data_IF_732279477756
#
_entry.id   IF_732279477756
#
_cell.length_a   1.000
_cell.length_b   1.000
_cell.length_c   1.000
_cell.angle_alpha   90.00
_cell.angle_beta   90.00
_cell.angle_gamma   90.00
#
_symmetry.space_group_name_H-M   'P 1'
#
loop_
_entity.id
_entity.type
_entity.pdbx_description
1 polymer ?
#
# COMPACT_ATOMS: atom_id res chain seq x y z
N UNK A 1 5.42 18.50 33.14
CA UNK A 1 7.20 18.14 32.78
C UNK A 1 7.34 18.59 31.18
N UNK A 2 7.71 19.90 31.32
CA UNK A 2 7.96 20.56 29.69
C UNK A 2 8.86 19.99 29.35
N UNK A 3 9.38 19.26 28.17
CA UNK A 3 10.17 18.73 26.82
C UNK A 3 10.56 20.33 25.91
N UNK A 4 11.23 21.24 25.87
CA UNK A 4 11.89 22.14 25.25
C UNK A 4 12.07 21.64 24.17
N UNK A 5 11.74 22.50 22.90
CA UNK A 5 11.18 22.46 21.73
C UNK A 5 12.60 22.91 20.99
N UNK A 6 14.22 22.54 20.68
CA UNK A 6 15.21 22.51 19.79
C UNK A 6 14.85 23.08 17.98
N UNK A 7 14.72 24.47 18.09
CA UNK A 7 14.51 25.12 16.94
C UNK A 7 16.13 25.38 16.53
N UNK A 8 16.76 24.75 15.92
CA UNK A 8 17.97 25.38 15.45
C UNK A 8 17.54 26.58 14.32
N UNK A 9 18.21 27.33 14.34
CA UNK A 9 17.86 28.45 13.47
C UNK A 9 19.50 28.44 12.58
N UNK A 10 19.70 28.33 11.05
CA UNK A 10 20.95 28.67 10.51
C UNK A 10 21.00 30.43 10.46
N UNK A 11 22.19 30.55 10.72
CA UNK A 11 22.39 32.27 10.87
C UNK A 11 23.47 32.10 9.61
N UNK A 12 23.86 33.18 8.18
CA UNK A 12 24.19 33.33 7.38
C UNK A 12 23.70 32.79 5.85
N UNK A 13 23.40 33.78 5.13
CA UNK A 13 23.94 35.29 5.01
C UNK A 13 24.76 35.18 3.32
N UNK A 14 24.33 35.18 2.44
CA UNK A 14 24.91 35.61 1.48
C UNK A 14 23.89 36.41 0.24
N UNK A 15 24.05 38.07 0.16
CA UNK A 15 23.69 38.26 -0.72
C UNK A 15 24.23 38.53 -2.20
N UNK A 16 23.28 38.20 -2.96
CA UNK A 16 23.19 38.20 -4.34
C UNK A 16 22.38 39.57 -4.64
N UNK A 17 22.64 40.85 -4.82
CA UNK A 17 22.27 41.72 -5.59
C UNK A 17 21.37 41.76 -7.24
N UNK A 18 19.74 41.44 -7.13
CA UNK A 18 19.62 41.76 -8.58
C UNK A 18 19.11 42.75 -8.81
N UNK A 19 20.01 43.88 -9.05
CA UNK A 19 19.70 45.40 -9.47
C UNK A 19 18.70 45.09 -10.58
N UNK A 20 17.31 45.73 -9.97
CA UNK A 20 16.88 46.62 -10.43
C UNK A 20 16.50 46.66 -12.40
N UNK A 21 15.48 46.24 -13.22
CA UNK A 21 15.23 46.76 -14.19
C UNK A 21 14.02 47.13 -14.92
N UNK A 22 13.23 48.14 -13.93
CA UNK A 22 11.63 48.65 -14.83
C UNK A 22 12.26 49.15 -15.74
N UNK A 23 11.74 49.20 -17.00
CA UNK A 23 11.45 49.36 -17.92
C UNK A 23 9.59 49.51 -18.24
N UNK A 24 8.76 50.54 -18.11
CA UNK A 24 8.36 50.91 -18.64
C UNK A 24 7.89 51.60 -19.76
N UNK A 25 6.61 52.22 -20.45
CA UNK A 25 6.10 51.34 -21.30
C UNK A 25 6.04 51.65 -22.93
N UNK A 26 5.38 50.56 -23.89
CA UNK A 26 5.36 51.45 -25.32
C UNK A 26 3.87 51.04 -25.53
N UNK A 27 2.38 51.48 -25.51
CA UNK A 27 0.86 51.06 -26.65
C UNK A 27 1.70 51.61 -28.03
N UNK A 28 1.67 51.01 -29.12
CA UNK A 28 1.88 51.06 -30.16
C UNK A 28 0.56 49.95 -31.31
N UNK A 29 -0.73 50.05 -30.96
CA UNK A 29 -1.49 49.85 -32.07
C UNK A 29 -0.91 50.16 -33.42
N UNK A 30 -0.73 48.94 -34.01
CA UNK A 30 -0.41 49.41 -36.06
C UNK A 30 -1.51 47.86 -36.20
N UNK A 31 -2.77 48.86 -36.75
CA UNK A 31 -3.33 47.98 -37.35
C UNK A 31 -2.72 48.14 -39.13
N UNK A 32 -2.71 46.76 -39.78
CA UNK A 32 -2.70 46.90 -41.02
C UNK A 32 -3.40 45.76 -41.56
N UNK A 33 -5.02 45.77 -42.01
CA UNK A 33 -5.93 45.15 -42.70
C UNK A 33 -5.03 45.22 -43.86
N UNK A 34 -4.62 43.84 -44.41
CA UNK A 34 -4.88 43.36 -45.72
C UNK A 34 -4.52 41.47 -46.20
N UNK A 35 -4.79 40.73 -46.06
CA UNK A 35 -4.84 39.38 -46.23
C UNK A 35 -5.81 38.72 -46.35
N UNK A 36 -6.65 38.52 -47.16
CA UNK A 36 -8.08 37.71 -47.69
C UNK A 36 -7.46 36.69 -48.66
N UNK A 37 -7.06 35.53 -47.73
CA UNK A 37 -6.91 34.25 -48.37
C UNK A 37 -7.61 33.08 -47.65
N UNK A 38 -8.86 33.20 -48.83
CA UNK A 38 -9.38 31.53 -49.07
C UNK A 38 -9.24 30.62 -47.51
N UNK A 39 -10.49 30.67 -46.81
CA UNK A 39 -11.42 29.30 -46.36
C UNK A 39 -11.48 28.69 -47.63
N UNK A 40 -10.92 27.86 -48.33
CA UNK A 40 -11.82 26.34 -48.79
C UNK A 40 -10.31 25.58 -49.52
N UNK A 41 -10.03 24.57 -48.36
CA UNK A 41 -9.81 23.44 -48.75
C UNK A 41 -10.63 21.93 -47.65
N UNK A 42 -11.41 21.10 -48.41
CA UNK A 42 -12.84 20.96 -47.87
C UNK A 42 -12.29 19.53 -46.03
N UNK A 43 -12.72 19.53 -45.17
CA UNK A 43 -12.83 18.24 -44.19
C UNK A 43 -13.64 16.92 -44.98
N UNK A 44 -12.96 16.47 -44.65
CA UNK A 44 -13.37 14.60 -44.60
C UNK A 44 -14.31 14.27 -44.55
N UNK A 45 -15.20 14.09 -45.45
CA UNK A 45 -16.89 13.39 -44.74
C UNK A 45 -16.86 12.25 -44.22
N UNK A 46 -17.14 12.60 -42.94
CA UNK A 46 -17.91 10.94 -42.08
C UNK A 46 -19.56 11.37 -42.70
N UNK A 47 -19.87 11.08 -43.46
CA UNK A 47 -21.47 10.54 -44.02
C UNK A 47 -22.17 10.22 -42.33
N UNK A 48 -22.78 10.98 -41.71
CA UNK A 48 -23.97 10.32 -40.87
C UNK A 48 -25.39 10.43 -41.86
N UNK A 49 -25.37 9.24 -41.97
CA UNK A 49 -27.21 9.58 -42.67
C UNK A 49 -28.21 10.37 -42.04
N UNK A 50 -28.10 11.42 -42.81
CA UNK A 50 -30.11 11.84 -42.39
C UNK A 50 -31.08 11.04 -42.10
N UNK A 51 -31.70 10.67 -40.93
CA UNK A 51 -33.01 10.41 -40.45
C UNK A 51 -33.28 11.54 -38.94
N UNK A 52 -34.35 12.19 -39.52
CA UNK A 52 -35.49 12.85 -38.67
C UNK A 52 -34.81 13.43 -37.31
N UNK A 53 -34.85 14.84 -36.89
CA UNK A 53 -34.50 15.88 -35.90
C UNK A 53 -34.76 15.38 -34.75
N UNK A 54 -35.58 14.21 -34.25
CA UNK A 54 -36.18 13.77 -33.43
C UNK A 54 -34.88 12.70 -32.37
N UNK A 55 -34.65 12.27 -33.29
CA UNK A 55 -33.40 11.23 -33.38
C UNK A 55 -32.14 11.80 -32.67
N UNK A 56 -31.49 13.05 -32.73
CA UNK A 56 -30.28 13.68 -32.09
C UNK A 56 -30.42 14.22 -30.86
N UNK A 57 -31.48 14.55 -30.69
CA UNK A 57 -32.71 14.71 -28.93
C UNK A 57 -32.40 13.63 -28.43
N UNK A 58 -32.76 12.17 -29.07
CA UNK A 58 -32.63 11.15 -27.74
C UNK A 58 -30.86 10.34 -27.86
N UNK A 59 -30.25 10.80 -28.93
CA UNK A 59 -28.75 9.84 -28.64
C UNK A 59 -28.13 11.24 -27.36
N UNK A 60 -28.45 12.47 -27.65
CA UNK A 60 -28.17 13.40 -26.86
C UNK A 60 -28.29 13.20 -24.99
N UNK A 61 -29.99 13.21 -24.89
CA UNK A 61 -30.48 12.55 -23.70
C UNK A 61 -29.93 11.30 -23.41
N UNK A 62 -29.81 10.50 -24.34
CA UNK A 62 -28.90 9.35 -23.91
C UNK A 62 -27.56 9.27 -23.47
N UNK A 63 -26.97 10.29 -24.07
CA UNK A 63 -25.29 10.39 -23.88
C UNK A 63 -25.06 11.08 -22.76
N UNK A 64 -26.51 12.30 -22.24
CA UNK A 64 -26.63 13.02 -21.24
C UNK A 64 -26.73 12.67 -20.02
N UNK A 65 -27.75 11.11 -20.58
CA UNK A 65 -27.97 10.13 -19.04
C UNK A 65 -27.11 9.02 -18.93
N UNK A 66 -25.74 8.95 -19.55
CA UNK A 66 -24.71 8.37 -19.37
C UNK A 66 -23.87 8.85 -18.74
N UNK A 67 -23.91 10.00 -18.93
CA UNK A 67 -23.02 11.17 -17.94
C UNK A 67 -23.33 11.30 -16.71
N UNK A 68 -24.78 11.36 -16.36
CA UNK A 68 -25.28 11.26 -14.86
C UNK A 68 -25.21 10.26 -13.88
N UNK A 69 -25.27 9.13 -14.20
CA UNK A 69 -24.99 8.17 -14.16
C UNK A 69 -23.78 8.02 -13.20
N UNK A 70 -23.03 8.13 -13.55
CA UNK A 70 -21.78 8.19 -13.59
C UNK A 70 -21.25 8.93 -12.09
N UNK A 71 -22.29 9.89 -11.57
CA UNK A 71 -21.56 10.91 -10.24
C UNK A 71 -22.27 11.06 -8.95
N UNK A 72 -22.72 9.92 -8.57
CA UNK A 72 -23.93 9.05 -7.87
C UNK A 72 -22.88 8.53 -6.56
N UNK A 73 -21.60 8.11 -6.16
CA UNK A 73 -21.27 7.36 -5.11
C UNK A 73 -19.90 7.97 -4.68
N UNK A 74 -19.85 9.32 -4.33
CA UNK A 74 -19.06 9.83 -3.10
C UNK A 74 -19.28 9.86 -1.82
N UNK A 75 -18.29 8.97 -1.39
CA UNK A 75 -18.36 9.10 0.05
C UNK A 75 -18.00 10.38 0.74
N UNK A 76 -18.12 10.45 2.06
CA UNK A 76 -18.19 11.75 2.38
C UNK A 76 -16.55 12.30 2.42
N UNK A 77 -16.15 13.22 1.73
CA UNK A 77 -14.93 13.80 1.74
C UNK A 77 -14.32 14.27 2.81
N UNK A 78 -15.15 14.76 4.22
CA UNK A 78 -14.69 15.07 5.21
C UNK A 78 -13.21 14.69 6.12
N UNK A 79 -12.62 15.31 6.19
CA UNK A 79 -11.23 14.87 6.81
C UNK A 79 -11.13 13.77 7.99
N UNK A 80 -12.47 14.41 9.28
CA UNK A 80 -13.03 13.12 10.10
C UNK A 80 -13.26 11.72 9.24
N UNK A 81 -14.23 11.80 8.27
CA UNK A 81 -14.01 10.78 7.68
C UNK A 81 -12.90 9.94 7.43
N UNK A 82 -12.07 10.57 6.56
CA UNK A 82 -10.68 9.97 5.85
C UNK A 82 -9.79 9.57 7.64
N UNK A 83 -9.72 10.47 8.31
CA UNK A 83 -9.19 10.06 9.74
C UNK A 83 -9.98 8.77 10.31
N UNK A 84 -10.84 8.90 10.34
CA UNK A 84 -11.60 7.71 11.15
C UNK A 84 -11.11 5.81 9.92
N UNK A 85 -11.10 6.39 8.30
CA UNK A 85 -11.27 5.39 7.77
C UNK A 85 -9.55 4.62 8.14
N UNK A 86 -8.54 5.82 7.93
CA UNK A 86 -7.15 5.41 8.27
C UNK A 86 -7.20 4.79 9.31
N UNK A 87 -8.20 5.11 10.68
CA UNK A 87 -7.83 4.49 11.89
C UNK A 87 -7.92 3.29 11.93
N UNK A 88 -8.98 2.36 10.95
CA UNK A 88 -9.88 1.43 10.76
C UNK A 88 -9.26 0.06 9.88
N UNK A 89 -8.40 0.72 8.82
CA UNK A 89 -8.20 0.13 7.75
C UNK A 89 -6.66 0.20 7.36
N UNK A 90 -6.45 1.11 7.85
CA UNK A 90 -4.95 1.41 7.91
C UNK A 90 -4.45 1.58 9.49
N UNK A 91 -2.77 1.80 9.54
CA UNK A 91 -2.41 1.54 10.64
C UNK A 91 -2.19 3.08 11.64
N UNK A 92 -3.34 3.43 11.05
CA UNK A 92 -3.73 5.44 11.28
C UNK A 92 -3.06 6.26 10.51
N UNK A 93 -3.14 7.22 10.89
CA UNK A 93 -2.94 8.29 9.84
C UNK A 93 -1.54 9.06 9.65
N UNK A 94 -0.63 8.13 8.58
CA UNK A 94 0.75 8.96 8.83
C UNK A 94 0.88 10.28 7.94
N UNK A 95 2.18 10.83 8.56
CA UNK A 95 2.79 12.76 7.12
C UNK A 95 2.06 12.42 5.46
N UNK A 96 0.67 12.74 4.77
CA UNK A 96 0.77 12.82 3.62
C UNK A 96 0.07 11.30 3.16
N UNK A 97 -0.77 11.03 4.28
CA UNK A 97 -1.78 10.02 3.82
C UNK A 97 -3.09 10.59 4.12
N UNK A 98 -3.92 11.15 4.62
CA UNK A 98 -4.56 12.45 4.51
C UNK A 98 -4.39 13.07 2.95
N UNK A 99 -3.68 13.31 2.66
CA UNK A 99 -3.95 14.28 1.24
C UNK A 99 -3.75 13.13 0.12
N UNK A 100 -3.12 12.06 0.49
CA UNK A 100 -3.36 10.97 -1.09
C UNK A 100 -4.55 10.69 -0.92
N UNK A 101 -5.39 10.42 0.04
CA UNK A 101 -6.71 9.65 0.20
C UNK A 101 -7.62 10.93 -0.12
N UNK A 102 -7.46 12.30 0.26
CA UNK A 102 -8.14 13.09 -0.24
C UNK A 102 -8.29 13.46 -1.79
N UNK A 103 -6.98 13.29 -2.79
CA UNK A 103 -7.36 12.90 -3.85
C UNK A 103 -7.60 12.21 -5.01
N UNK A 104 -7.53 10.69 -4.17
CA UNK A 104 -8.29 9.63 -5.00
C UNK A 104 -9.64 9.21 -4.10
N UNK A 105 -9.89 9.77 -3.20
CA UNK A 105 -11.57 9.43 -2.40
C UNK A 105 -11.22 8.04 -1.20
N UNK A 106 -12.46 8.23 -0.93
CA UNK A 106 -11.91 7.48 0.56
C UNK A 106 -12.42 5.50 0.12
N UNK A 107 -13.19 5.50 -1.54
CA UNK A 107 -14.07 4.98 -1.86
C UNK A 107 -12.94 3.99 -2.42
N UNK A 108 -11.98 4.66 -3.50
CA UNK A 108 -10.98 4.43 -4.57
C UNK A 108 -10.58 3.96 -3.50
N UNK A 109 -9.34 4.40 -2.15
CA UNK A 109 -8.55 3.80 -1.25
C UNK A 109 -9.04 2.85 -0.72
N UNK A 110 -9.92 2.36 -0.83
CA UNK A 110 -10.52 0.72 0.10
C UNK A 110 -10.47 0.01 -0.85
N UNK A 111 -10.53 0.35 -1.99
CA UNK A 111 -10.86 -0.67 -3.23
C UNK A 111 -9.06 -1.36 -3.45
N UNK A 112 -8.03 -0.07 -3.19
CA UNK A 112 -7.02 -0.62 -3.78
C UNK A 112 -6.32 -0.96 -1.97
N UNK A 113 -6.75 -1.14 -0.58
CA UNK A 113 -6.57 -1.94 -0.03
C UNK A 113 -7.47 -3.59 -0.30
N UNK A 114 -8.52 -3.81 -0.29
CA UNK A 114 -9.01 -4.82 -0.82
C UNK A 114 -8.41 -5.17 -2.02
N UNK A 115 -7.85 -4.96 -2.85
CA UNK A 115 -6.87 -5.31 -4.35
C UNK A 115 -5.71 -5.00 -4.37
N UNK A 116 -4.71 -5.19 -3.42
CA UNK A 116 -3.28 -5.08 -3.52
C UNK A 116 -2.64 -5.37 -4.60
N UNK A 117 -2.93 -6.58 -5.13
CA UNK A 117 -2.24 -7.01 -6.07
C UNK A 117 -2.23 -5.98 -7.78
N UNK A 118 -3.34 -4.81 -7.58
CA UNK A 118 -3.26 -4.10 -8.57
C UNK A 118 -2.33 -2.55 -8.23
N UNK A 119 -1.41 -2.39 -7.21
CA UNK A 119 -0.79 -1.83 -6.03
C UNK A 119 0.72 -1.96 -7.22
N UNK A 120 1.36 -1.51 -7.73
CA UNK A 120 2.55 -1.55 -8.56
C UNK A 120 3.68 -0.91 -7.35
N UNK A 121 4.48 -1.63 -6.21
CA UNK A 121 5.45 -1.34 -5.32
C UNK A 121 7.14 -2.09 -5.72
N UNK A 122 7.32 -1.64 -6.77
CA UNK A 122 8.65 -1.79 -7.40
C UNK A 122 10.06 -1.85 -6.20
N UNK A 123 9.30 -0.68 -5.14
CA UNK A 123 10.55 -0.23 -4.26
C UNK A 123 10.76 -1.04 -3.27
N UNK A 124 9.75 -1.73 -3.23
CA UNK A 124 9.21 -2.86 -2.07
C UNK A 124 9.74 -4.25 -2.49
N UNK A 125 9.46 -4.34 -3.65
CA UNK A 125 9.97 -5.57 -4.47
C UNK A 125 11.48 -6.19 -4.60
N UNK A 126 12.65 -4.52 -4.44
CA UNK A 126 13.64 -4.80 -4.86
C UNK A 126 14.14 -4.80 -3.62
N UNK A 127 13.62 -4.77 -2.53
CA UNK A 127 14.32 -5.34 -1.03
C UNK A 127 13.83 -6.30 -0.67
N UNK A 128 12.32 -6.91 -1.28
CA UNK A 128 12.28 -8.45 -0.50
C UNK A 128 13.05 -9.28 -1.38
N UNK A 129 13.34 -9.27 -2.92
CA UNK A 129 14.10 -9.60 -3.71
C UNK A 129 15.75 -10.24 -3.01
N UNK A 130 16.13 -9.72 -1.82
CA UNK A 130 17.00 -10.17 -1.45
C UNK A 130 17.29 -11.04 0.09
N UNK A 131 15.74 -10.93 0.36
CA UNK A 131 15.25 -12.03 1.49
C UNK A 131 14.83 -13.72 0.90
N UNK A 132 15.92 -14.01 0.73
CA UNK A 132 15.56 -15.59 0.07
C UNK A 132 14.70 -16.32 0.62
N UNK A 133 14.20 -16.56 2.35
CA UNK A 133 12.91 -17.02 2.87
C UNK A 133 11.47 -16.73 2.69
N UNK A 134 11.49 -15.41 2.13
CA UNK A 134 10.70 -15.17 1.61
C UNK A 134 9.65 -15.96 0.12
N UNK A 135 10.36 -16.23 -0.30
CA UNK A 135 9.55 -17.25 -1.30
C UNK A 135 10.36 -18.40 -1.65
N UNK A 136 10.36 -19.01 -0.08
CA UNK A 136 10.31 -20.40 -0.36
C UNK A 136 8.95 -20.86 0.10
N UNK A 137 9.20 -22.50 -0.28
CA UNK A 137 7.74 -23.37 -0.31
C UNK A 137 8.04 -23.45 1.35
N UNK A 138 7.08 -24.23 2.08
CA UNK A 138 6.94 -24.72 3.47
C UNK A 138 7.81 -26.09 3.23
N UNK A 139 7.74 -26.74 2.18
CA UNK A 139 8.73 -27.86 2.53
C UNK A 139 10.16 -27.81 2.26
N UNK A 140 10.19 -26.46 1.53
CA UNK A 140 11.97 -26.14 1.26
C UNK A 140 12.31 -25.54 2.67
N UNK A 141 11.32 -24.85 3.46
CA UNK A 141 11.72 -24.19 4.88
C UNK A 141 11.75 -25.58 5.99
N UNK A 142 11.06 -26.67 5.71
CA UNK A 142 11.12 -27.99 6.60
C UNK A 142 12.17 -28.50 6.51
N UNK A 143 12.68 -29.04 5.19
CA UNK A 143 14.28 -29.38 4.55
C UNK A 143 15.49 -28.82 5.11
N UNK A 144 15.29 -27.45 4.30
CA UNK A 144 16.54 -26.99 4.66
C UNK A 144 16.88 -26.77 6.25
N UNK A 145 15.75 -25.92 6.92
CA UNK A 145 16.49 -25.38 8.22
C UNK A 145 15.55 -26.39 9.60
N UNK A 146 14.59 -27.19 9.41
CA UNK A 146 13.74 -27.98 10.58
C UNK A 146 14.63 -29.49 10.33
N UNK A 147 14.27 -30.04 9.16
CA UNK A 147 15.61 -31.41 9.12
C UNK A 147 16.89 -31.10 10.15
N UNK A 148 17.46 -30.99 9.98
CA UNK A 148 19.11 -30.98 10.20
C UNK A 148 19.05 -30.35 11.55
N UNK A 149 18.43 -29.17 12.17
CA UNK A 149 18.26 -29.49 13.41
C UNK A 149 17.69 -30.06 14.27
N UNK A 150 16.39 -31.07 13.91
CA UNK A 150 15.91 -32.32 14.35
C UNK A 150 16.43 -33.50 14.14
N UNK A 151 17.84 -33.61 13.55
CA UNK A 151 19.00 -34.70 13.22
C UNK A 151 20.00 -34.50 14.04
N UNK A 152 20.42 -32.98 14.43
CA UNK A 152 21.42 -32.74 15.41
C UNK A 152 21.09 -33.03 17.20
N UNK A 153 19.33 -32.36 16.97
CA UNK A 153 19.04 -33.14 18.67
C UNK A 153 18.24 -34.27 18.56
N UNK A 154 18.52 -35.09 17.53
CA UNK A 154 18.64 -36.31 17.72
C UNK A 154 19.79 -37.35 18.16
N UNK A 155 20.34 -36.89 17.23
CA UNK A 155 22.41 -37.16 17.71
C UNK A 155 22.70 -36.72 18.87
N UNK A 156 22.79 -35.78 19.38
CA UNK A 156 23.05 -35.36 20.88
C UNK A 156 22.45 -36.11 22.08
N UNK A 157 21.41 -36.26 21.62
CA UNK A 157 20.28 -37.42 22.71
C UNK A 157 20.94 -38.83 22.72
N UNK A 158 21.24 -39.05 21.55
CA UNK A 158 21.69 -40.76 21.48
C UNK A 158 23.37 -40.48 21.96
N UNK A 159 23.99 -39.51 21.80
CA UNK A 159 25.42 -39.63 22.29
C UNK A 159 24.98 -39.62 24.19
N UNK A 160 23.99 -38.66 24.50
CA UNK A 160 24.00 -38.45 25.65
C UNK A 160 23.59 -39.73 26.75
N UNK A 161 22.66 -40.65 26.06
CA UNK A 161 22.41 -42.08 25.99
C UNK A 161 23.78 -42.94 26.23
N UNK A 162 24.61 -42.69 24.96
CA UNK A 162 25.58 -43.97 25.36
C UNK A 162 27.06 -43.40 26.15
N UNK A 163 26.27 -41.86 26.64
CA UNK A 163 27.71 -41.51 28.09
C UNK A 163 26.69 -41.73 29.52
N UNK A 164 25.34 -42.24 29.25
CA UNK A 164 24.89 -42.84 30.63
C UNK A 164 24.69 -43.97 30.97
N UNK A 165 25.00 -44.55 29.81
CA UNK A 165 25.04 -46.60 30.00
C UNK A 165 26.21 -46.76 31.07
N UNK A 166 25.32 -47.45 32.22
CA UNK A 166 26.13 -47.96 33.64
C UNK A 166 27.20 -48.74 33.53
N UNK A 167 28.78 -48.76 33.51
CA UNK A 167 29.73 -49.91 33.57
C UNK A 167 29.10 -50.98 34.29
N UNK A 168 28.98 -52.06 34.61
CA UNK A 168 28.35 -52.81 34.86
C UNK A 168 28.48 -52.79 36.15
N UNK A 169 27.50 -52.92 36.88
CA UNK A 169 27.24 -53.51 38.88
C UNK A 169 25.58 -53.61 38.44
N UNK A 170 25.07 -54.79 38.86
CA UNK A 170 23.72 -55.03 39.11
C UNK A 170 23.08 -54.17 40.14
N UNK A 171 22.37 -52.79 40.01
CA UNK A 171 21.92 -52.22 40.78
C UNK A 171 20.03 -52.51 41.26
N UNK A 172 20.19 -53.40 41.73
CA UNK A 172 18.92 -54.23 42.73
C UNK A 172 18.03 -52.78 43.35
N UNK A 173 18.04 -51.70 42.65
CA UNK A 173 17.56 -50.58 43.30
C UNK A 173 17.07 -49.29 42.34
N UNK A 174 16.07 -50.04 41.36
CA UNK A 174 15.43 -48.85 40.62
C UNK A 174 13.56 -49.30 41.06
N UNK A 175 13.13 -49.62 41.71
CA UNK A 175 11.67 -49.41 42.19
C UNK A 175 11.37 -48.03 42.88
N UNK A 176 10.23 -47.48 42.45
CA UNK A 176 9.66 -46.38 42.32
C UNK A 176 10.82 -45.06 41.71
N UNK A 177 10.32 -44.68 40.92
CA UNK A 177 10.23 -43.16 40.11
C UNK A 177 9.22 -42.90 39.39
N UNK A 178 8.35 -42.21 40.15
CA UNK A 178 6.96 -42.16 39.34
C UNK A 178 7.21 -40.68 38.78
N UNK A 179 7.02 -40.90 37.60
CA UNK A 179 6.72 -39.23 37.02
C UNK A 179 6.27 -38.38 37.63
N UNK A 180 7.05 -37.40 37.44
CA UNK A 180 5.86 -36.03 38.30
C UNK A 180 4.92 -35.41 36.99
N UNK A 181 3.84 -35.66 37.59
CA UNK A 181 2.75 -35.07 36.90
C UNK A 181 2.99 -34.24 35.51
N UNK A 182 2.75 -34.45 34.66
CA UNK A 182 2.25 -33.19 33.73
C UNK A 182 0.49 -33.43 33.56
N UNK A 183 0.01 -32.75 34.42
CA UNK A 183 -1.69 -32.59 34.43
C UNK A 183 -2.20 -31.74 33.04
N UNK A 184 -2.58 -32.54 32.29
CA UNK A 184 -2.75 -32.15 30.90
C UNK A 184 -4.20 -31.93 31.07
N UNK A 185 -4.75 -30.92 32.19
CA UNK A 185 -5.54 -29.71 31.97
C UNK A 185 -5.39 -28.77 31.04
N UNK A 186 -5.61 -29.55 29.71
CA UNK A 186 -6.36 -28.86 28.95
C UNK A 186 -7.75 -28.48 28.68
N UNK A 187 -8.38 -27.41 29.63
CA UNK A 187 -9.51 -27.25 29.72
C UNK A 187 -10.26 -26.27 28.57
N UNK A 188 -10.72 -26.81 27.63
CA UNK A 188 -11.41 -26.17 26.12
C UNK A 188 -12.22 -25.00 26.57
N UNK A 189 -11.06 -23.86 26.83
CA UNK A 189 -12.22 -22.50 26.41
C UNK A 189 -13.06 -22.36 25.40
N UNK A 190 -13.97 -23.13 25.39
CA UNK A 190 -15.05 -22.53 24.36
C UNK A 190 -16.03 -23.15 24.50
N UNK A 191 -16.85 -23.10 25.95
CA UNK A 191 -18.61 -23.49 26.14
C UNK A 191 -18.97 -22.34 26.11
N UNK A 192 -19.16 -21.15 25.20
CA UNK A 192 -20.34 -20.03 25.61
C UNK A 192 -21.63 -20.87 24.93
N UNK A 193 -22.54 -20.63 25.89
CA UNK A 193 -23.99 -20.47 25.84
C UNK A 193 -24.81 -18.83 25.60
#
# INVERSE_FOLDING_TARGET
>A
MSWPCVMRRPAGGLAVGWKMMIARPSTLTRTVMAGRIVWQVLPTLVHLPSSKCSMRRLFAFAMALIVTLAVAQAAPKTDRAIIHVLNRVAFGPRPGDLDKVRAIGIDRYIEQQLHPERVADTGVDRRLAALTTIGMSSREIAERFEAPMLQARRARRAAAADSSAPSGVPSAAAGLAAPPGRDLQMEPANRVM
#
